data_IF_637908265880
#
_entry.id   IF_637908265880
#
_cell.length_a   1.000
_cell.length_b   1.000
_cell.length_c   1.000
_cell.angle_alpha   90.00
_cell.angle_beta   90.00
_cell.angle_gamma   90.00
#
_symmetry.space_group_name_H-M   'P 1'
#
loop_
_entity.id
_entity.type
_entity.pdbx_description
1 polymer ?
#
# COMPACT_ATOMS: atom_id res chain seq x y z
N UNK A 1 -16.67 35.96 15.45
CA UNK A 1 -15.64 34.03 15.69
C UNK A 1 -14.74 34.09 14.42
N UNK A 2 -13.80 33.64 14.24
CA UNK A 2 -12.90 33.65 12.52
C UNK A 2 -13.68 31.93 11.67
N UNK A 3 -14.23 31.14 12.29
CA UNK A 3 -14.78 30.08 11.42
C UNK A 3 -16.04 31.09 10.63
N UNK A 4 -17.04 32.11 11.62
CA UNK A 4 -18.06 32.55 10.49
C UNK A 4 -17.30 33.68 9.27
N UNK A 5 -16.15 34.22 9.84
CA UNK A 5 -15.79 35.15 8.19
C UNK A 5 -15.00 34.26 7.43
N UNK A 6 -14.34 32.95 7.69
CA UNK A 6 -14.39 32.19 6.90
C UNK A 6 -15.60 31.53 5.77
N UNK A 7 -16.38 31.17 6.58
CA UNK A 7 -17.96 30.88 6.24
C UNK A 7 -18.54 31.48 4.96
N UNK A 8 -18.58 33.05 5.60
CA UNK A 8 -18.74 34.12 4.42
C UNK A 8 -18.02 34.36 3.58
N UNK A 9 -16.58 34.12 3.45
CA UNK A 9 -15.84 34.14 2.17
C UNK A 9 -16.14 33.09 1.11
N UNK A 10 -16.74 31.98 2.14
CA UNK A 10 -16.63 31.29 1.13
C UNK A 10 -18.42 30.87 0.32
N UNK A 11 -18.78 31.49 1.00
CA UNK A 11 -20.19 31.56 0.66
C UNK A 11 -20.52 32.85 -0.31
N UNK A 12 -19.47 33.96 -0.36
CA UNK A 12 -19.61 35.16 -1.23
C UNK A 12 -18.49 35.24 -2.07
N UNK A 13 -18.03 33.91 -2.64
CA UNK A 13 -17.43 34.01 -4.27
C UNK A 13 -15.95 34.71 -3.91
N UNK A 14 -15.46 35.21 -2.17
CA UNK A 14 -14.06 35.45 -2.15
C UNK A 14 -12.85 34.59 -1.40
N UNK A 15 -11.37 35.19 -1.59
CA UNK A 15 -10.56 33.98 -1.10
C UNK A 15 -10.31 33.67 0.12
N UNK A 16 -10.45 32.48 0.39
CA UNK A 16 -10.44 32.38 1.68
C UNK A 16 -9.17 32.91 2.71
N UNK A 17 -8.42 32.89 2.25
CA UNK A 17 -7.01 33.07 2.92
C UNK A 17 -7.12 34.83 3.19
N UNK A 18 -7.93 35.68 2.90
CA UNK A 18 -7.57 37.27 2.82
C UNK A 18 -9.07 37.61 2.85
N UNK A 19 -9.79 36.91 2.00
CA UNK A 19 -11.36 38.17 1.85
C UNK A 19 -11.14 38.98 0.97
N UNK A 20 -10.42 39.38 0.35
CA UNK A 20 -10.20 40.62 -0.58
C UNK A 20 -10.47 40.42 -1.82
N UNK A 21 -10.13 39.44 -2.43
CA UNK A 21 -10.13 39.47 -3.75
C UNK A 21 -11.65 37.86 -4.21
N UNK A 22 -11.86 38.39 -5.43
CA UNK A 22 -13.26 37.69 -5.50
C UNK A 22 -12.84 36.42 -6.41
N UNK A 23 -12.80 35.44 -6.53
CA UNK A 23 -12.96 34.20 -7.10
C UNK A 23 -13.33 33.85 -8.53
N UNK A 24 -12.36 34.14 -9.50
CA UNK A 24 -12.73 33.62 -11.17
C UNK A 24 -12.34 32.38 -11.26
N UNK A 25 -12.80 32.10 -12.99
CA UNK A 25 -12.27 30.68 -13.20
C UNK A 25 -11.02 31.00 -13.63
N UNK A 26 -10.48 31.99 -13.19
CA UNK A 26 -8.39 31.82 -13.30
C UNK A 26 -7.77 31.30 -11.99
N UNK A 27 -8.58 30.76 -11.15
CA UNK A 27 -8.01 30.10 -9.95
C UNK A 27 -8.78 28.77 -9.73
N UNK A 28 -8.78 28.46 -11.20
CA UNK A 28 -8.68 27.65 -11.27
C UNK A 28 -7.54 26.34 -12.01
N UNK A 29 -7.48 24.84 -11.39
CA UNK A 29 -6.11 24.18 -12.17
C UNK A 29 -6.23 23.04 -13.16
N UNK A 30 -5.76 22.84 -13.60
CA UNK A 30 -6.16 21.96 -14.86
C UNK A 30 -5.53 20.71 -14.43
N UNK A 31 -5.88 19.75 -14.15
CA UNK A 31 -5.79 18.16 -14.09
C UNK A 31 -7.01 17.26 -13.65
N UNK A 32 -7.22 15.92 -13.33
CA UNK A 32 -7.85 15.17 -12.80
C UNK A 32 -8.67 15.61 -11.93
N UNK A 33 -10.07 15.73 -12.04
CA UNK A 33 -10.97 16.07 -10.75
C UNK A 33 -10.43 14.98 -9.32
N UNK A 34 -10.23 14.01 -9.52
CA UNK A 34 -10.03 12.79 -8.50
C UNK A 34 -8.83 12.33 -9.18
N UNK A 35 -8.10 11.62 -7.75
CA UNK A 35 -7.31 10.45 -7.60
C UNK A 35 -7.60 9.36 -8.16
N UNK A 36 -8.74 8.33 -8.19
CA UNK A 36 -9.31 7.67 -7.81
C UNK A 36 -8.70 6.40 -8.91
N UNK A 37 -8.39 6.92 -10.13
CA UNK A 37 -8.12 6.56 -11.39
C UNK A 37 -6.53 6.29 -11.31
N UNK A 38 -5.86 6.67 -10.70
CA UNK A 38 -4.09 6.54 -10.35
C UNK A 38 -4.08 5.81 -9.78
N UNK A 39 -4.05 4.57 -10.12
CA UNK A 39 -3.81 3.09 -8.91
C UNK A 39 -2.47 2.42 -9.70
N UNK A 40 -1.51 2.27 -8.30
CA UNK A 40 -0.34 1.72 -8.42
C UNK A 40 -0.66 0.12 -8.96
N UNK A 41 0.43 -0.30 -9.99
CA UNK A 41 0.37 -1.76 -10.23
C UNK A 41 0.20 -2.88 -8.91
N UNK A 42 -0.65 -3.50 -8.60
CA UNK A 42 -0.23 -4.51 -7.88
C UNK A 42 1.05 -5.24 -7.30
N UNK A 43 1.54 -5.27 -6.35
CA UNK A 43 2.65 -5.85 -6.60
C UNK A 43 2.67 -7.33 -6.56
N UNK A 44 3.80 -8.20 -7.07
CA UNK A 44 3.81 -9.36 -7.37
C UNK A 44 3.24 -10.04 -5.86
N UNK A 45 3.09 -11.35 -6.07
CA UNK A 45 2.86 -12.04 -5.07
C UNK A 45 3.52 -12.88 -4.58
N UNK A 46 3.85 -13.47 -2.94
CA UNK A 46 4.86 -13.82 -3.00
C UNK A 46 5.00 -15.46 -3.16
N UNK A 47 5.78 -15.92 -3.75
CA UNK A 47 5.99 -17.36 -3.14
C UNK A 47 5.71 -18.61 -1.81
N UNK A 48 4.68 -19.00 -2.12
CA UNK A 48 4.00 -19.74 -1.15
C UNK A 48 5.46 -20.26 -0.62
N UNK A 49 5.54 -19.99 0.80
CA UNK A 49 6.74 -20.72 1.84
C UNK A 49 5.58 -21.98 2.61
N UNK A 50 6.29 -22.71 3.15
CA UNK A 50 5.69 -23.90 3.79
C UNK A 50 5.66 -23.57 5.54
N UNK A 51 4.37 -23.19 5.96
CA UNK A 51 5.16 -23.04 7.62
C UNK A 51 4.18 -24.43 7.81
N UNK A 52 5.47 -24.65 9.07
CA UNK A 52 5.10 -26.20 9.72
C UNK A 52 4.55 -26.15 10.76
N UNK A 53 3.81 -24.95 11.50
CA UNK A 53 3.21 -25.02 12.44
C UNK A 53 1.19 -24.76 12.17
N UNK A 54 1.33 -25.04 10.72
CA UNK A 54 0.03 -24.89 9.51
C UNK A 54 0.38 -25.86 8.37
N UNK A 55 0.86 -27.09 8.57
CA UNK A 55 0.83 -27.90 7.06
C UNK A 55 -0.30 -27.77 6.30
N UNK A 56 -1.34 -27.29 6.19
CA UNK A 56 -2.41 -26.57 4.86
C UNK A 56 -1.98 -25.27 4.23
N UNK A 57 -0.60 -24.92 4.85
CA UNK A 57 -0.03 -23.95 3.61
C UNK A 57 1.14 -24.33 2.89
N UNK A 58 1.27 -25.80 3.42
CA UNK A 58 2.91 -26.64 2.75
C UNK A 58 2.56 -27.30 1.07
N UNK A 59 3.33 -27.31 0.49
CA UNK A 59 2.82 -28.16 -1.04
C UNK A 59 2.70 -29.35 -0.62
N UNK A 60 2.06 -30.44 -0.85
CA UNK A 60 2.30 -31.83 -0.43
C UNK A 60 3.82 -32.40 -0.70
N UNK A 61 4.20 -31.96 -1.61
CA UNK A 61 5.53 -32.59 -2.09
C UNK A 61 7.08 -32.03 -0.79
N UNK A 62 6.39 -30.67 -0.35
CA UNK A 62 7.10 -30.27 0.59
C UNK A 62 7.17 -30.89 2.12
N UNK A 63 5.66 -30.96 2.50
CA UNK A 63 5.61 -31.79 3.28
C UNK A 63 5.85 -32.88 3.57
N UNK A 64 6.60 -33.97 2.73
CA UNK A 64 6.70 -35.58 2.60
C UNK A 64 8.41 -35.05 3.42
N UNK A 65 8.90 -34.39 2.92
CA UNK A 65 10.53 -33.79 3.33
C UNK A 65 10.24 -33.46 4.64
N UNK A 66 9.63 -32.42 5.43
CA UNK A 66 9.63 -32.16 6.55
C UNK A 66 9.09 -33.45 7.31
N UNK A 67 7.90 -34.50 6.87
CA UNK A 67 8.76 -35.73 7.92
C UNK A 67 9.18 -37.02 7.50
N UNK A 68 10.05 -36.77 6.54
CA UNK A 68 11.55 -37.25 6.60
C UNK A 68 12.33 -36.61 6.99
N UNK A 69 12.81 -35.43 7.80
CA UNK A 69 13.61 -34.67 8.10
C UNK A 69 14.66 -34.01 7.71
N UNK A 70 14.33 -34.03 6.11
CA UNK A 70 15.38 -33.83 5.04
C UNK A 70 15.36 -31.88 4.69
N UNK A 71 14.61 -31.21 5.37
CA UNK A 71 14.08 -30.08 5.43
C UNK A 71 15.20 -29.12 6.87
N UNK A 72 15.53 -27.56 6.08
CA UNK A 72 16.16 -26.75 7.07
C UNK A 72 14.89 -26.08 7.33
N UNK A 73 15.01 -25.93 8.69
CA UNK A 73 13.89 -24.76 9.40
C UNK A 73 14.40 -23.32 10.00
N UNK A 74 14.02 -22.77 9.35
CA UNK A 74 14.40 -21.31 10.12
C UNK A 74 12.91 -20.68 10.19
N UNK A 75 12.93 -19.92 11.17
CA UNK A 75 11.51 -19.08 12.08
C UNK A 75 9.60 -19.69 11.45
N UNK A 76 10.52 -21.15 11.70
CA UNK A 76 9.41 -22.17 11.58
C UNK A 76 8.59 -22.18 9.94
N UNK A 77 9.56 -21.65 9.35
CA UNK A 77 9.73 -21.71 7.43
C UNK A 77 10.37 -22.71 7.09
N UNK A 78 9.85 -23.74 6.07
CA UNK A 78 11.32 -24.62 5.22
C UNK A 78 11.62 -23.68 4.27
N UNK A 79 13.09 -23.55 4.52
CA UNK A 79 14.23 -22.98 3.50
C UNK A 79 14.58 -23.83 2.63
N UNK A 80 14.57 -23.77 1.64
CA UNK A 80 15.15 -24.35 0.51
C UNK A 80 16.64 -23.36 -0.09
N UNK A 81 17.45 -24.02 -0.19
CA UNK A 81 18.77 -23.20 -0.17
C UNK A 81 19.09 -22.47 -1.33
N UNK A 82 17.89 -22.42 -2.49
CA UNK A 82 17.69 -21.61 -3.74
C UNK A 82 17.03 -20.88 -3.38
N UNK A 83 16.30 -20.13 -2.15
CA UNK A 83 15.54 -18.89 -1.86
C UNK A 83 15.61 -17.95 -1.15
N UNK A 84 17.16 -17.91 -1.12
CA UNK A 84 17.98 -16.38 -0.99
C UNK A 84 17.81 -15.24 -2.01
N UNK A 85 16.52 -15.23 -2.55
CA UNK A 85 16.26 -13.91 -3.29
C UNK A 85 15.99 -13.12 -2.49
N UNK A 86 16.39 -11.74 -2.29
CA UNK A 86 15.76 -11.01 -0.95
C UNK A 86 14.44 -9.87 -0.98
N UNK A 87 13.96 -10.14 0.21
CA UNK A 87 12.47 -9.56 0.29
C UNK A 87 13.22 -8.58 0.42
N UNK A 88 13.76 -7.01 -0.62
CA UNK A 88 14.16 -6.12 -0.38
C UNK A 88 12.69 -5.28 -0.14
N UNK A 89 12.07 -5.41 1.55
CA UNK A 89 10.79 -4.17 2.20
C UNK A 89 11.70 -3.17 1.93
N UNK A 90 11.40 -2.44 0.92
CA UNK A 90 11.06 -0.66 1.02
C UNK A 90 12.63 -0.27 0.73
N UNK A 91 13.00 0.34 -0.69
CA UNK A 91 13.52 1.69 -0.74
C UNK A 91 12.63 2.49 -1.45
N UNK A 92 12.70 3.41 -0.18
CA UNK A 92 11.48 4.95 -0.87
C UNK A 92 11.92 5.71 -1.93
#
# INVERSE_FOLDING_TARGET
GASHAIFRRATFNRDIATGLVPVSDEFATVGASDTWSVRHAPPERPEPRCYILKPETCLPEVWEKVQEGAVVVRDWFVVDDKAEEEVVFGEL
#
